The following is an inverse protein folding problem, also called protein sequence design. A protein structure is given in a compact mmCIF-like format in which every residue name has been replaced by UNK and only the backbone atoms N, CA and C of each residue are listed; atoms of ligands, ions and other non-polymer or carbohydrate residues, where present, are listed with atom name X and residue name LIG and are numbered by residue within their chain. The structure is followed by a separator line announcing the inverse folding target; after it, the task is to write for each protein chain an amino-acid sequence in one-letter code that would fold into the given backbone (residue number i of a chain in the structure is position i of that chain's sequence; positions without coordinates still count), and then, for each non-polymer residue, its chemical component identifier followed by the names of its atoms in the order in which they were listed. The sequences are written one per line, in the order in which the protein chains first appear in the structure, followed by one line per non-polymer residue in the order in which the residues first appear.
data_IF_924972885743
#
_entry.id   IF_924972885743
#
_cell.length_a   1.000
_cell.length_b   1.000
_cell.length_c   1.000
_cell.angle_alpha   90.00
_cell.angle_beta   90.00
_cell.angle_gamma   90.00
#
_symmetry.space_group_name_H-M   'P 1'
#
loop_
_entity.id
_entity.type
_entity.pdbx_description
1 polymer ?
#
# COMPACT_ATOMS: atom_id res chain seq x y z
N UNK A 1 8.72 -3.67 14.57
CA UNK A 1 7.54 -4.87 14.61
C UNK A 1 7.17 -4.85 15.67
N UNK A 2 7.54 -4.39 17.69
CA UNK A 2 7.00 -4.53 18.27
C UNK A 2 5.42 -3.73 18.28
N UNK A 3 6.02 -2.43 17.73
CA UNK A 3 4.84 -0.84 17.60
C UNK A 3 3.83 -1.21 16.52
N UNK A 4 4.67 -1.74 15.63
CA UNK A 4 3.33 -2.43 14.39
C UNK A 4 2.23 -3.44 15.21
N UNK A 5 2.17 -4.53 15.90
CA UNK A 5 1.75 -5.15 16.76
C UNK A 5 1.05 -4.45 17.66
N UNK A 6 1.35 -3.53 18.74
CA UNK A 6 0.77 -2.42 19.54
C UNK A 6 -0.17 -1.62 18.39
N UNK A 7 -0.39 -1.23 17.06
CA UNK A 7 -1.00 -0.40 16.26
C UNK A 7 -1.98 -1.71 16.41
N UNK A 8 -1.65 -2.70 15.94
CA UNK A 8 -2.77 -3.52 15.37
C UNK A 8 -4.11 -4.03 16.32
N UNK A 9 -4.09 -3.97 17.94
CA UNK A 9 -4.74 -3.54 18.73
C UNK A 9 -5.91 -2.45 19.07
N UNK A 10 -5.31 -1.58 18.26
CA UNK A 10 -6.26 0.02 17.68
C UNK A 10 -6.82 -0.49 16.54
N UNK A 11 -6.79 -1.19 15.69
CA UNK A 11 -7.64 -1.66 14.84
C UNK A 11 -8.84 -1.45 14.92
N UNK A 12 -9.85 -0.95 14.39
CA UNK A 12 -11.44 -1.42 15.06
C UNK A 12 -11.59 -1.20 13.52
N UNK A 13 -12.57 -2.44 13.29
CA UNK A 13 -13.80 -2.53 11.73
C UNK A 13 -14.85 -1.68 11.90
N UNK A 14 -14.70 -0.76 10.94
CA UNK A 14 -15.67 0.18 10.64
C UNK A 14 -16.57 0.26 9.31
N UNK A 15 -17.78 0.33 8.66
CA UNK A 15 -18.26 0.43 7.57
C UNK A 15 -17.78 1.76 6.87
N UNK A 16 -17.34 1.89 5.83
CA UNK A 16 -17.14 3.13 5.40
C UNK A 16 -18.26 3.80 4.00
N UNK A 17 -19.17 4.25 4.21
CA UNK A 17 -19.78 4.94 3.72
C UNK A 17 -19.68 5.19 2.25
N UNK A 18 -20.43 5.50 0.84
CA UNK A 18 -20.29 5.64 0.09
C UNK A 18 -19.87 7.36 -0.15
N UNK A 19 -20.26 8.27 0.76
CA UNK A 19 -19.71 9.49 1.15
C UNK A 19 -18.68 9.76 1.12
N UNK A 20 -17.80 8.94 2.22
CA UNK A 20 -16.69 8.85 2.88
C UNK A 20 -15.55 8.47 2.11
N UNK A 21 -16.12 7.00 1.20
CA UNK A 21 -15.27 6.48 0.10
C UNK A 21 -14.84 7.70 -0.69
N UNK A 22 -16.06 8.94 -1.22
CA UNK A 22 -15.16 9.92 -1.92
C UNK A 22 -14.23 10.69 -1.49
N UNK A 23 -14.34 11.12 -0.20
CA UNK A 23 -13.34 11.33 0.80
C UNK A 23 -12.18 11.08 0.24
N UNK A 24 -12.48 9.90 0.95
CA UNK A 24 -10.89 9.23 0.40
C UNK A 24 -10.74 8.86 -0.55
N UNK A 25 -11.33 8.77 -1.77
CA UNK A 25 -10.82 8.59 -3.12
C UNK A 25 -10.01 10.31 -3.48
N UNK A 26 -10.51 11.27 -2.81
CA UNK A 26 -9.67 12.66 -3.22
C UNK A 26 -8.40 12.54 -2.42
N UNK A 27 -8.33 12.22 -1.36
CA UNK A 27 -7.49 12.19 -0.07
C UNK A 27 -6.23 11.23 -0.99
N UNK A 28 -6.76 10.28 -1.83
CA UNK A 28 -5.82 9.12 -2.14
C UNK A 28 -5.23 10.03 -3.50
N UNK A 29 -6.25 9.85 -4.30
CA UNK A 29 -5.82 10.49 -5.38
C UNK A 29 -5.29 12.10 -5.80
N UNK A 30 -4.84 12.61 -4.73
CA UNK A 30 -4.78 14.23 -4.40
C UNK A 30 -3.78 14.81 -5.51
N UNK A 31 -3.92 14.23 -6.85
CA UNK A 31 -2.92 14.62 -8.38
C UNK A 31 -4.27 16.70 -8.26
N UNK A 32 -5.47 16.43 -7.45
CA UNK A 32 -6.04 17.68 -7.75
C UNK A 32 -4.95 18.94 -7.51
N UNK A 33 -3.99 19.05 -6.69
CA UNK A 33 -2.57 19.99 -5.94
C UNK A 33 -2.08 20.44 -7.43
N UNK A 34 -1.52 19.42 -8.40
CA UNK A 34 -0.62 19.95 -8.91
C UNK A 34 -1.60 19.72 -10.44
N UNK A 35 -1.96 19.96 -10.56
CA UNK A 35 -3.43 20.08 -11.71
C UNK A 35 -4.36 21.02 -11.99
N UNK A 36 -4.58 21.19 -10.77
CA UNK A 36 -5.43 22.59 -10.36
C UNK A 36 -4.40 23.91 -9.86
N UNK A 37 -2.70 23.14 -9.61
CA UNK A 37 -1.57 24.67 -9.53
C UNK A 37 -1.90 24.73 -11.00
N UNK A 38 -1.16 23.75 -11.90
CA UNK A 38 -1.45 23.99 -13.39
C UNK A 38 -2.09 24.68 -14.27
N UNK A 39 -3.21 24.53 -13.96
CA UNK A 39 -4.19 25.04 -14.58
C UNK A 39 -4.87 25.96 -14.05
N UNK A 40 -4.84 26.24 -12.62
CA UNK A 40 -5.17 28.26 -12.26
C UNK A 40 -3.37 28.65 -12.79
N UNK A 41 -2.34 28.49 -12.41
CA UNK A 41 -1.66 28.98 -13.14
C UNK A 41 -1.82 29.34 -14.81
N UNK A 42 -2.15 28.84 -15.88
CA UNK A 42 -2.90 28.93 -17.22
C UNK A 42 -4.33 29.46 -16.86
N UNK A 43 -4.97 29.45 -16.38
CA UNK A 43 -6.17 29.80 -16.45
C UNK A 43 -5.79 31.66 -15.83
N UNK A 44 -5.13 31.60 -15.12
CA UNK A 44 -4.52 32.78 -14.62
C UNK A 44 -3.66 33.72 -15.44
N UNK A 45 -2.72 32.67 -16.22
CA UNK A 45 -2.23 33.52 -17.84
C UNK A 45 -3.48 33.60 -18.60
N UNK A 46 -4.45 33.09 -18.49
CA UNK A 46 -5.07 33.61 -20.09
C UNK A 46 -6.68 33.95 -19.56
N UNK A 47 -6.76 34.69 -18.45
CA UNK A 47 -8.12 35.27 -18.23
C UNK A 47 -9.15 34.78 -17.65
N UNK A 48 -9.10 33.32 -17.64
CA UNK A 48 -10.97 32.85 -17.66
C UNK A 48 -11.10 32.82 -16.17
N UNK A 49 -12.12 33.54 -16.06
CA UNK A 49 -13.03 33.48 -14.69
C UNK A 49 -13.61 32.47 -14.75
N UNK A 50 -13.67 31.20 -14.33
CA UNK A 50 -14.72 30.34 -14.15
C UNK A 50 -15.78 30.19 -12.86
N UNK A 51 -16.79 30.56 -12.87
CA UNK A 51 -17.80 30.41 -11.59
C UNK A 51 -17.99 28.87 -11.22
N UNK A 52 -17.32 28.48 -9.96
CA UNK A 52 -17.62 27.36 -9.71
C UNK A 52 -18.94 26.85 -9.33
N UNK A 53 -19.82 25.56 -9.50
CA UNK A 53 -20.81 25.53 -8.24
C UNK A 53 -20.67 25.51 -7.29
N UNK A 54 -21.26 25.78 -6.15
CA UNK A 54 -20.87 25.52 -4.54
C UNK A 54 -21.24 23.62 -4.45
N UNK A 55 -20.02 23.29 -4.79
CA UNK A 55 -19.98 21.40 -4.35
C UNK A 55 -20.23 22.07 -2.51
N UNK A 56 -21.87 21.32 -2.41
CA UNK A 56 -22.09 21.33 -0.81
C UNK A 56 -21.17 21.11 0.04
N UNK A 57 -20.35 22.28 0.87
CA UNK A 57 -18.94 22.22 1.43
C UNK A 57 -19.91 21.69 3.05
N UNK A 58 -21.21 21.58 3.63
CA UNK A 58 -21.33 21.16 5.04
C UNK A 58 -21.81 19.93 5.08
N UNK A 59 -21.80 18.85 3.70
CA UNK A 59 -21.59 17.44 3.50
C UNK A 59 -20.71 17.00 3.63
N UNK A 60 -19.79 17.18 2.75
CA UNK A 60 -17.67 17.44 2.90
C UNK A 60 -17.04 17.54 4.45
N UNK A 61 -17.81 18.58 5.09
CA UNK A 61 -16.92 18.44 6.80
C UNK A 61 -17.97 17.61 7.64
N UNK A 62 -18.98 16.77 7.24
CA UNK A 62 -19.77 15.70 8.04
C UNK A 62 -18.54 14.53 7.47
N UNK A 63 -18.87 13.64 6.49
CA UNK A 63 -18.04 13.15 6.13
C UNK A 63 -16.71 13.05 6.65
N UNK A 64 -15.42 13.86 6.29
CA UNK A 64 -14.41 14.28 6.83
C UNK A 64 -14.56 14.23 8.56
N UNK A 65 -15.34 14.41 9.21
CA UNK A 65 -14.90 14.63 10.60
C UNK A 65 -15.67 13.48 11.17
N UNK A 66 -16.91 12.56 10.54
CA UNK A 66 -17.04 11.51 10.13
C UNK A 66 -15.64 10.43 10.75
N UNK A 67 -14.64 10.79 9.45
CA UNK A 67 -13.50 9.64 8.91
C UNK A 67 -12.24 10.03 10.22
N UNK A 68 -12.23 11.14 10.95
CA UNK A 68 -11.03 11.77 11.62
C UNK A 68 -11.74 11.05 13.04
N UNK A 69 -12.92 11.04 13.29
CA UNK A 69 -13.54 10.39 14.27
C UNK A 69 -13.37 8.80 14.36
N UNK A 70 -13.40 7.93 13.67
CA UNK A 70 -12.90 6.69 13.06
C UNK A 70 -11.35 6.61 13.12
N UNK A 71 -10.60 7.48 12.89
CA UNK A 71 -9.27 7.65 13.09
C UNK A 71 -8.34 7.05 11.90
N UNK A 72 -9.22 6.98 10.46
CA UNK A 72 -8.93 6.99 9.42
C UNK A 72 -7.97 7.83 8.71
N UNK A 73 -8.29 9.30 8.72
CA UNK A 73 -7.45 10.34 8.60
C UNK A 73 -7.40 11.13 9.49
N UNK A 74 -6.04 11.71 9.97
CA UNK A 74 -5.93 13.21 10.78
C UNK A 74 -5.78 14.45 9.81
N UNK A 75 -5.57 15.73 10.08
CA UNK A 75 -4.78 16.88 10.17
C UNK A 75 -3.50 16.59 9.83
N UNK A 76 -2.87 17.17 8.68
CA UNK A 76 -1.61 16.89 8.31
C UNK A 76 -1.13 18.69 9.05
N UNK A 77 -0.47 18.73 9.86
CA UNK A 77 -0.34 19.68 10.73
C UNK A 77 1.40 20.03 9.99
N UNK A 78 1.68 20.18 8.87
CA UNK A 78 2.90 21.10 8.73
C UNK A 78 2.89 22.13 9.29
N UNK A 79 4.16 22.46 9.77
CA UNK A 79 3.90 23.73 10.58
C UNK A 79 3.91 25.14 10.19
N UNK A 80 3.05 25.41 10.31
CA UNK A 80 1.94 26.71 9.41
C UNK A 80 2.35 27.47 10.99
N UNK A 81 3.67 28.73 10.66
CA UNK A 81 3.90 29.71 11.43
C UNK A 81 3.05 29.94 12.36
N UNK A 82 3.96 29.63 13.90
CA UNK A 82 3.43 30.45 15.12
C UNK A 82 2.86 31.44 15.09
N UNK A 83 2.01 31.30 15.09
CA UNK A 83 1.03 32.79 16.16
C UNK A 83 0.32 32.20 16.55
N UNK A 84 0.03 32.17 18.15
CA UNK A 84 -0.80 31.93 19.19
C UNK A 84 -2.04 33.11 19.44
N UNK A 85 -2.69 32.68 18.45
CA UNK A 85 -4.12 33.55 18.97
C UNK A 85 -5.43 33.19 17.80
N UNK A 86 -6.60 33.09 18.09
CA UNK A 86 -7.12 32.48 17.04
C UNK A 86 -7.86 31.42 16.85
N UNK A 87 -8.02 30.25 18.46
CA UNK A 87 -8.93 29.27 18.71
C UNK A 87 -9.93 29.81 18.18
N UNK A 88 -10.39 29.58 16.88
CA UNK A 88 -11.62 29.43 16.74
C UNK A 88 -12.70 28.84 15.06
N UNK A 89 -13.16 27.62 15.44
CA UNK A 89 -13.96 26.82 13.93
C UNK A 89 -13.41 26.50 13.04
N UNK A 90 -11.82 26.27 12.26
CA UNK A 90 -11.21 26.37 11.16
C UNK A 90 -12.05 24.49 10.42
N UNK A 91 -12.69 25.05 9.72
CA UNK A 91 -13.33 24.01 8.92
C UNK A 91 -12.25 23.25 7.92
N UNK A 92 -11.91 21.58 8.65
CA UNK A 92 -10.47 21.33 8.19
C UNK A 92 -11.07 20.64 6.53
N UNK A 93 -11.10 21.34 5.92
CA UNK A 93 -10.99 20.93 4.21
C UNK A 93 -10.28 19.76 3.79
N UNK A 94 -10.79 19.08 3.22
CA UNK A 94 -9.88 17.92 2.49
C UNK A 94 -8.38 18.11 2.16
N UNK A 95 -7.99 18.69 1.47
CA UNK A 95 -6.81 19.35 1.17
C UNK A 95 -5.26 19.42 1.81
N UNK A 96 -5.97 19.36 3.64
CA UNK A 96 -5.48 19.18 4.75
C UNK A 96 -5.26 18.07 5.76
N UNK A 97 -6.09 16.81 5.04
CA UNK A 97 -5.82 15.57 5.92
C UNK A 97 -4.91 14.55 5.10
N UNK A 98 -4.21 14.12 5.72
CA UNK A 98 -3.37 12.64 5.39
C UNK A 98 -3.90 11.61 6.30
N UNK A 99 -3.81 10.19 5.27
CA UNK A 99 -4.25 8.75 5.89
C UNK A 99 -3.60 8.63 6.88
N UNK A 100 -4.14 7.77 8.51
CA UNK A 100 -3.49 7.64 9.49
C UNK A 100 -2.83 5.40 8.77
N UNK A 101 -2.52 5.27 9.44
CA UNK A 101 -1.32 3.51 10.03
C UNK A 101 -3.02 3.02 9.17
N UNK A 102 -4.32 3.11 10.22
CA UNK A 102 -5.83 2.58 10.28
C UNK A 102 -5.95 2.70 8.79
N UNK A 103 -6.20 4.05 8.33
CA UNK A 103 -6.74 4.65 6.92
C UNK A 103 -5.45 3.70 6.21
N UNK A 104 -4.65 3.45 5.82
CA UNK A 104 -4.05 2.67 5.03
C UNK A 104 -4.43 1.16 4.58
N UNK A 105 -4.26 0.65 5.96
CA UNK A 105 -5.13 -0.94 5.73
C UNK A 105 -6.44 -0.57 5.94
N UNK A 106 -7.29 0.34 5.60
CA UNK A 106 -8.76 0.37 4.94
C UNK A 106 -8.23 0.72 3.43
N UNK A 107 -7.76 1.41 3.37
CA UNK A 107 -7.54 1.40 1.50
C UNK A 107 -7.26 0.26 0.90
N UNK A 108 -6.42 -0.77 1.51
CA UNK A 108 -5.94 -1.66 1.37
C UNK A 108 -6.45 -3.08 0.99
N UNK A 109 -7.13 -3.21 2.43
CA UNK A 109 -7.96 -4.53 1.98
C UNK A 109 -9.02 -4.41 1.44
N UNK A 110 -10.07 -2.85 1.42
CA UNK A 110 -11.10 -2.36 0.07
C UNK A 110 -10.17 -2.24 -1.19
N UNK A 111 -9.53 -2.31 -1.63
CA UNK A 111 -9.36 -2.55 -2.93
C UNK A 111 -9.12 -1.31 -3.60
N UNK A 112 -9.19 -0.20 -3.01
CA UNK A 112 -9.03 1.30 -3.78
C UNK A 112 -8.17 1.20 -4.72
N UNK A 113 -8.31 2.27 -5.31
CA UNK A 113 -7.28 2.25 -6.96
C UNK A 113 -6.00 3.66 -5.95
N UNK A 114 -5.11 2.81 -6.08
CA UNK A 114 -3.82 3.91 -5.70
C UNK A 114 -2.82 3.83 -6.52
N UNK A 115 -1.95 5.01 -6.90
CA UNK A 115 -0.44 5.01 -7.74
C UNK A 115 0.98 4.49 -6.95
N UNK A 116 1.61 4.15 -7.52
CA UNK A 116 3.28 3.89 -6.62
C UNK A 116 3.32 5.11 -5.79
N UNK A 117 3.56 6.54 -6.33
CA UNK A 117 3.38 7.66 -5.51
C UNK A 117 2.45 7.74 -4.41
N UNK A 118 1.34 7.13 -4.43
CA UNK A 118 0.83 6.93 -3.43
C UNK A 118 1.49 6.35 -2.07
N UNK A 119 1.71 5.17 -2.20
CA UNK A 119 2.67 4.14 -1.48
C UNK A 119 3.83 4.88 -1.10
N UNK A 120 4.77 5.69 -1.92
CA UNK A 120 5.74 6.35 -1.57
C UNK A 120 5.74 7.28 -1.00
N UNK A 121 4.59 8.50 -0.85
CA UNK A 121 4.08 9.62 0.36
C UNK A 121 3.80 8.70 1.42
N UNK A 122 3.33 7.75 1.73
CA UNK A 122 3.08 6.98 2.98
C UNK A 122 4.48 6.03 3.48
N UNK A 123 5.83 6.14 3.31
CA UNK A 123 7.02 5.15 3.04
C UNK A 123 7.14 5.30 4.16
N UNK A 124 7.18 6.18 5.29
CA UNK A 124 7.64 6.22 6.39
C UNK A 124 6.17 5.75 7.70
N UNK A 125 4.87 5.83 6.86
CA UNK A 125 3.80 4.83 7.80
C UNK A 125 4.69 3.65 8.49
N UNK A 126 4.34 3.49 9.83
CA UNK A 126 4.86 2.17 10.19
C UNK A 126 4.07 1.23 9.66
N UNK A 127 2.56 0.91 9.38
CA UNK A 127 2.24 -0.19 8.49
C UNK A 127 2.26 -0.28 6.99
N UNK A 128 3.27 0.62 6.46
CA UNK A 128 3.62 0.51 5.11
C UNK A 128 4.83 0.52 5.37
N UNK A 129 5.58 0.86 6.24
CA UNK A 129 7.55 0.36 6.27
C UNK A 129 7.27 -1.14 6.64
N UNK A 130 6.32 -1.58 7.41
CA UNK A 130 6.60 -3.19 7.77
C UNK A 130 6.42 -3.78 6.76
N UNK A 131 5.10 -3.99 6.26
CA UNK A 131 4.49 -4.78 5.16
C UNK A 131 5.22 -4.29 3.85
N UNK A 132 5.31 -3.14 3.07
CA UNK A 132 6.16 -2.63 1.67
C UNK A 132 7.74 -2.42 2.34
N UNK A 133 8.59 -1.53 2.99
CA UNK A 133 9.21 -0.95 2.71
C UNK A 133 10.33 -1.73 3.22
N UNK A 134 10.27 -2.54 4.05
CA UNK A 134 10.87 -3.29 4.97
C UNK A 134 11.67 -4.43 3.47
N UNK A 135 10.60 -4.39 2.77
CA UNK A 135 11.39 -5.16 1.59
C UNK A 135 11.64 -5.03 0.00
N UNK A 136 11.42 -3.43 -0.08
CA UNK A 136 11.97 -2.97 -1.06
C UNK A 136 12.15 -1.22 -0.41
N UNK A 137 13.54 -1.30 -1.21
CA UNK A 137 14.11 0.23 -1.71
C UNK A 137 12.62 1.29 -1.87
N UNK A 138 12.34 2.63 -1.78
CA UNK A 138 11.46 3.69 -2.28
C UNK A 138 11.93 4.10 -3.66
N UNK A 139 13.01 3.88 -4.39
CA UNK A 139 13.66 3.74 -6.15
C UNK A 139 12.70 2.80 -6.66
N UNK A 140 12.56 1.53 -5.90
CA UNK A 140 11.93 0.23 -6.71
C UNK A 140 10.66 0.30 -6.99
N UNK A 141 9.83 1.03 -6.09
CA UNK A 141 8.25 0.91 -5.57
C UNK A 141 7.99 2.01 -7.21
N UNK A 142 8.90 3.15 -6.65
CA UNK A 142 8.98 4.01 -7.63
C UNK A 142 8.68 3.61 -9.23
N UNK A 143 9.79 2.99 -9.25
CA UNK A 143 10.10 2.52 -10.70
C UNK A 143 8.99 1.50 -11.26
N UNK A 144 8.20 0.84 -10.47
CA UNK A 144 7.35 -0.20 -10.34
C UNK A 144 6.64 -0.49 -11.86
N UNK A 145 6.29 -1.35 -12.77
CA UNK A 145 5.79 -1.92 -13.04
C UNK A 145 4.10 -2.16 -13.23
N UNK A 146 3.47 -1.78 -14.17
CA UNK A 146 2.20 -2.61 -13.56
C UNK A 146 1.87 -4.12 -13.25
N UNK A 147 2.99 -4.79 -13.87
CA UNK A 147 2.92 -6.44 -13.42
C UNK A 147 3.35 -6.45 -11.90
N UNK A 148 4.70 -5.88 -11.67
CA UNK A 148 4.97 -5.82 -10.09
C UNK A 148 4.27 -4.85 -9.26
N UNK A 149 3.84 -3.49 -9.36
CA UNK A 149 2.65 -2.97 -8.95
C UNK A 149 1.21 -4.17 -8.32
N UNK A 150 0.92 -4.77 -9.37
CA UNK A 150 -0.38 -5.44 -8.96
C UNK A 150 0.14 -7.03 -8.19
N UNK A 151 1.24 -7.71 -8.32
CA UNK A 151 1.71 -8.30 -7.20
C UNK A 151 1.76 -7.39 -5.55
N UNK A 152 2.13 -6.39 -5.46
CA UNK A 152 2.18 -5.17 -4.32
C UNK A 152 1.02 -5.29 -3.98
N UNK A 153 -0.02 -4.99 -5.00
CA UNK A 153 -1.53 -4.43 -4.31
C UNK A 153 -2.18 -5.65 -3.78
N UNK A 154 -1.73 -6.87 -4.33
CA UNK A 154 -2.81 -7.75 -3.84
C UNK A 154 -1.71 -8.50 -3.21
N UNK A 155 -0.69 -8.51 -2.39
CA UNK A 155 0.14 -8.56 -0.97
C UNK A 155 -0.45 -7.84 -0.07
N UNK A 156 -0.64 -6.88 0.00
CA UNK A 156 -1.22 -5.06 0.67
C UNK A 156 -2.62 -5.68 1.03
N UNK A 157 -2.89 -6.02 -0.17
CA UNK A 157 -4.52 -6.38 0.27
C UNK A 157 -4.89 -7.44 1.30
N UNK A 158 -3.89 -9.05 0.81
CA UNK A 158 -4.19 -10.17 1.90
C UNK A 158 -3.68 -9.52 3.27
N UNK A 159 -2.45 -9.19 3.60
CA UNK A 159 -2.00 -8.61 4.86
C UNK A 159 -2.91 -7.28 5.41
N UNK A 160 -3.55 -7.05 4.71
CA UNK A 160 -4.67 -5.62 5.27
C UNK A 160 -5.90 -6.49 5.66
N UNK A 161 -6.33 -7.58 4.99
CA UNK A 161 -7.85 -8.24 5.29
C UNK A 161 -7.22 -9.24 6.60
N UNK A 162 -5.80 -9.77 7.00
CA UNK A 162 -5.73 -10.50 7.57
C UNK A 162 -5.32 -9.63 9.11
N UNK A 163 -4.99 -8.31 9.20
CA UNK A 163 -4.92 -7.79 10.37
C UNK A 163 -6.81 -7.09 10.39
N UNK A 164 -7.59 -7.09 9.52
CA UNK A 164 -8.83 -6.52 10.02
C UNK A 164 -9.25 -7.56 10.54
N UNK A 165 -9.07 -8.94 10.26
CA UNK A 165 -9.90 -9.85 10.63
C UNK A 165 -9.35 -10.36 12.27
N UNK A 166 -8.28 -10.04 12.17
CA UNK A 166 -7.81 -10.01 13.46
C UNK A 166 -7.91 -9.77 14.76
N UNK A 167 -8.31 -8.10 14.30
CA UNK A 167 -9.00 -7.14 15.25
C UNK A 167 -10.57 -7.36 15.40
N UNK A 168 -10.70 -8.66 14.61
CA UNK A 168 -12.63 -8.67 14.50
C UNK A 168 -12.61 -9.63 15.90
N UNK A 169 -11.28 -10.85 16.08
CA UNK A 169 -11.70 -11.80 16.73
C UNK A 169 -10.98 -11.31 17.98
N UNK A 170 -10.33 -9.91 18.10
CA UNK A 170 -9.90 -10.09 19.59
C UNK A 170 -10.41 -9.10 20.31
N UNK A 171 -11.47 -9.20 21.52
CA UNK A 171 -11.68 -8.15 22.42
C UNK A 171 -10.72 -8.30 23.76
N UNK A 172 -9.70 -9.09 23.65
CA UNK A 172 -8.40 -9.27 24.59
C UNK A 172 -6.81 -8.85 24.42
N UNK A 173 -6.40 -8.38 25.34
CA UNK A 173 -5.26 -8.17 24.99
C UNK A 173 -4.15 -8.87 24.56
N UNK A 174 -3.38 -8.97 23.07
CA UNK A 174 -2.51 -9.74 22.52
C UNK A 174 -1.54 -10.48 23.73
N UNK A 175 -1.82 -11.74 23.86
CA UNK A 175 -0.96 -13.06 24.46
C UNK A 175 0.73 -12.91 23.78
N UNK A 176 1.91 -13.16 24.67
CA UNK A 176 3.01 -13.35 23.54
C UNK A 176 2.70 -14.25 22.68
N UNK A 177 2.23 -15.24 22.53
CA UNK A 177 2.29 -16.36 21.40
C UNK A 177 1.22 -15.88 20.22
N UNK A 178 0.38 -15.12 20.41
CA UNK A 178 -0.43 -14.73 19.66
C UNK A 178 0.34 -13.28 18.48
N UNK A 179 1.32 -12.89 19.14
CA UNK A 179 1.72 -11.86 18.75
C UNK A 179 2.99 -12.33 17.81
N UNK A 180 3.52 -13.79 18.20
CA UNK A 180 5.07 -14.74 17.45
C UNK A 180 4.15 -15.24 16.06
N UNK A 181 2.38 -15.41 16.39
CA UNK A 181 1.81 -15.96 15.13
C UNK A 181 1.39 -15.06 14.54
N UNK A 182 1.14 -13.72 14.66
CA UNK A 182 1.06 -12.28 13.69
C UNK A 182 2.00 -12.27 13.02
N UNK A 183 3.36 -12.70 13.59
CA UNK A 183 4.95 -12.17 12.99
C UNK A 183 5.01 -13.22 12.04
N UNK A 184 4.25 -14.53 12.57
CA UNK A 184 4.84 -15.61 11.29
C UNK A 184 4.10 -15.30 10.33
N UNK A 185 2.45 -15.43 10.40
CA UNK A 185 1.71 -14.90 9.10
C UNK A 185 2.45 -13.53 8.13
N UNK A 186 2.56 -12.64 8.87
CA UNK A 186 2.83 -11.66 8.12
C UNK A 186 4.30 -12.19 7.36
N UNK A 187 5.11 -13.15 8.07
CA UNK A 187 6.57 -13.38 7.55
C UNK A 187 5.94 -14.21 6.20
N UNK A 188 4.84 -15.15 6.43
CA UNK A 188 4.40 -16.16 5.63
C UNK A 188 4.15 -15.23 3.92
N UNK A 189 3.29 -13.86 4.11
CA UNK A 189 2.91 -13.26 3.26
C UNK A 189 3.57 -12.54 2.45
N UNK A 190 5.15 -12.42 3.17
CA UNK A 190 6.15 -11.66 2.66
C UNK A 190 7.14 -12.65 1.54
N UNK A 191 7.36 -14.23 2.62
CA UNK A 191 7.17 -15.20 1.30
C UNK A 191 7.04 -15.48 0.53
N UNK A 192 5.71 -15.27 0.34
CA UNK A 192 4.35 -15.81 -0.92
C UNK A 192 5.10 -14.41 -2.02
N UNK A 193 4.79 -13.30 -1.52
CA UNK A 193 5.16 -12.27 -1.98
C UNK A 193 6.87 -12.43 -3.02
N UNK A 194 7.36 -12.59 -2.32
CA UNK A 194 8.91 -12.76 -2.69
C UNK A 194 9.17 -13.99 -3.75
N UNK A 195 8.09 -15.02 -3.94
CA UNK A 195 8.07 -15.93 -4.83
C UNK A 195 7.36 -15.67 -5.80
N UNK A 196 6.17 -14.85 -5.79
CA UNK A 196 5.77 -14.53 -6.97
C UNK A 196 6.24 -13.35 -7.79
N UNK A 197 7.21 -12.86 -7.30
CA UNK A 197 7.91 -11.91 -8.01
C UNK A 197 9.01 -12.29 -8.79
N UNK A 198 9.83 -13.72 -8.22
CA UNK A 198 10.51 -14.31 -8.76
C UNK A 198 10.03 -15.43 -9.77
N UNK A 199 8.85 -15.55 -9.74
CA UNK A 199 8.24 -16.45 -11.03
C UNK A 199 7.76 -15.14 -12.27
N UNK A 200 7.57 -14.24 -11.92
CA UNK A 200 6.94 -13.05 -12.57
C UNK A 200 7.81 -12.87 -13.69
N UNK A 201 8.99 -12.47 -13.00
CA UNK A 201 10.62 -11.90 -13.61
C UNK A 201 11.39 -13.44 -13.92
N UNK A 202 10.94 -14.50 -13.78
CA UNK A 202 11.57 -15.48 -14.83
C UNK A 202 11.49 -15.12 -16.12
N UNK A 203 12.68 -15.68 -16.99
CA UNK A 203 12.75 -15.02 -18.44
C UNK A 203 11.65 -15.38 -19.51
N UNK A 204 11.26 -16.92 -18.74
CA UNK A 204 10.16 -17.56 -19.74
C UNK A 204 8.77 -16.60 -19.28
N UNK A 205 8.64 -16.14 -18.21
CA UNK A 205 7.35 -15.61 -18.10
C UNK A 205 7.23 -14.33 -18.31
N UNK A 206 8.44 -13.25 -18.41
CA UNK A 206 8.45 -12.34 -18.94
C UNK A 206 8.31 -12.27 -20.32
N UNK A 207 8.14 -13.64 -21.16
CA UNK A 207 8.09 -13.59 -22.83
C UNK A 207 6.81 -13.98 -22.78
N UNK A 208 6.11 -15.33 -21.96
CA UNK A 208 4.91 -15.83 -22.26
C UNK A 208 3.89 -15.02 -21.92
N UNK A 209 3.93 -14.08 -20.94
CA UNK A 209 3.04 -13.09 -20.74
C UNK A 209 2.19 -12.22 -21.89
N UNK A 210 3.00 -12.10 -22.66
CA UNK A 210 2.91 -11.06 -23.80
C UNK A 210 2.62 -11.63 -25.20
N UNK A 211 2.23 -12.70 -25.34
CA UNK A 211 1.70 -13.56 -27.00
C UNK A 211 0.12 -13.05 -26.74
N UNK A 212 -0.45 -12.52 -25.94
CA UNK A 212 -2.17 -12.23 -26.45
C UNK A 212 -2.13 -10.75 -27.06
N UNK A 213 -0.73 -10.37 -27.10
CA UNK A 213 -0.73 -8.43 -27.95
C UNK A 213 -0.88 -9.13 -29.49
N UNK A 214 -1.40 -8.58 -30.52
CA UNK A 214 -1.64 -8.99 -31.61
C UNK A 214 -0.49 -7.86 -32.43
N UNK A 215 0.40 -6.49 -31.46
CA UNK A 215 1.61 -6.35 -32.25
C UNK A 215 2.90 -6.63 -31.50
N UNK A 216 3.87 -6.83 -32.47
CA UNK A 216 4.99 -6.97 -31.88
C UNK A 216 5.90 -6.25 -31.87
N UNK A 217 5.78 -4.87 -31.46
CA UNK A 217 6.01 -3.63 -31.04
C UNK A 217 5.62 -3.51 -29.81
N UNK A 218 4.40 -3.57 -29.33
CA UNK A 218 4.00 -3.55 -28.17
C UNK A 218 4.30 -4.71 -27.21
N UNK A 219 4.61 -6.28 -27.87
CA UNK A 219 5.41 -7.54 -27.12
C UNK A 219 6.59 -6.70 -26.34
N UNK A 220 7.27 -6.37 -27.89
CA UNK A 220 8.66 -5.77 -27.63
C UNK A 220 8.88 -4.76 -25.83
N UNK A 221 8.30 -3.66 -25.94
CA UNK A 221 7.81 -2.50 -25.43
C UNK A 221 7.88 -3.32 -23.97
N UNK A 222 6.53 -3.88 -23.87
CA UNK A 222 6.60 -4.82 -22.68
C UNK A 222 7.49 -5.29 -22.20
N UNK A 223 8.47 -6.30 -23.09
CA UNK A 223 9.50 -7.03 -22.40
C UNK A 223 10.63 -5.83 -22.29
N UNK A 224 10.45 -4.98 -22.64
CA UNK A 224 12.20 -4.24 -22.04
C UNK A 224 11.59 -3.55 -21.01
N UNK A 225 10.23 -3.14 -20.72
CA UNK A 225 9.91 -2.29 -19.13
C UNK A 225 9.82 -3.52 -18.28
N UNK A 226 9.76 -4.68 -18.39
CA UNK A 226 9.45 -5.87 -17.52
C UNK A 226 11.12 -6.36 -17.44
N UNK A 227 11.87 -6.18 -18.20
CA UNK A 227 13.47 -6.68 -17.93
C UNK A 227 14.28 -5.30 -17.21
N UNK A 228 14.01 -4.02 -17.40
CA UNK A 228 14.40 -3.04 -16.58
C UNK A 228 14.01 -3.36 -15.13
N UNK A 229 12.54 -3.41 -14.91
CA UNK A 229 12.09 -3.82 -13.34
C UNK A 229 12.49 -5.03 -12.84
N UNK A 230 13.23 -6.50 -13.83
CA UNK A 230 14.03 -7.10 -13.32
C UNK A 230 15.40 -6.84 -12.55
N UNK A 231 16.17 -6.11 -13.47
CA UNK A 231 17.50 -4.81 -13.24
C UNK A 231 17.49 -4.18 -12.36
N UNK A 232 16.07 -3.26 -11.86
CA UNK A 232 15.68 -2.68 -10.47
C UNK A 232 15.57 -3.29 -9.73
N UNK A 233 14.82 -4.81 -9.49
CA UNK A 233 14.76 -5.50 -8.64
C UNK A 233 16.31 -6.50 -8.27
N UNK A 234 17.08 -6.59 -8.67
CA UNK A 234 18.38 -7.27 -8.70
C UNK A 234 19.24 -6.06 -7.96
N UNK A 235 19.00 -5.00 -8.23
CA UNK A 235 19.98 -3.88 -7.29
C UNK A 235 19.57 -3.76 -5.80
N UNK A 236 18.42 -4.45 -5.90
CA UNK A 236 17.45 -4.17 -4.59
C UNK A 236 17.50 -4.24 -3.04
N UNK A 237 18.79 -3.85 -2.57
CA UNK A 237 19.67 -4.96 -1.11
C UNK A 237 18.27 -5.51 -0.28
N UNK A 238 17.03 -4.76 -0.15
CA UNK A 238 16.21 -5.43 0.76
C UNK A 238 15.25 -6.32 -0.33
N UNK A 239 15.27 -6.36 -1.12
CA UNK A 239 14.62 -7.23 -2.40
C UNK A 239 15.55 -8.91 -2.35
N UNK A 240 16.93 -8.21 -2.74
CA UNK A 240 18.11 -9.09 -2.15
C UNK A 240 17.63 -10.21 -0.87
N UNK A 241 17.70 -9.86 0.24
CA UNK A 241 17.29 -10.04 1.29
C UNK A 241 16.05 -10.66 1.14
N UNK A 242 14.78 -10.64 1.13
CA UNK A 242 13.66 -11.18 0.97
C UNK A 242 13.89 -12.35 0.12
N UNK A 243 14.49 -12.60 -0.89
CA UNK A 243 14.96 -13.73 -2.01
C UNK A 243 15.62 -14.59 -1.41
N UNK A 244 16.99 -14.17 -0.76
CA UNK A 244 17.69 -15.08 0.87
C UNK A 244 16.75 -15.92 1.32
N UNK A 245 15.65 -15.06 2.18
CA UNK A 245 14.72 -15.80 2.61
C UNK A 245 13.93 -16.56 2.39
N UNK A 246 13.84 -16.17 0.66
CA UNK A 246 12.40 -17.18 0.35
C UNK A 246 13.36 -18.53 -0.31
N UNK A 247 14.56 -17.88 -0.81
CA UNK A 247 15.12 -19.74 -1.23
C UNK A 247 15.92 -20.51 0.55
N UNK A 248 15.90 -19.61 1.48
CA UNK A 248 16.00 -20.45 2.27
C UNK A 248 15.32 -21.72 2.71
N UNK A 249 13.93 -20.67 3.24
CA UNK A 249 12.54 -21.05 3.64
C UNK A 249 12.45 -22.26 2.62
N UNK A 250 12.18 -21.94 1.42
CA UNK A 250 11.57 -23.00 0.11
C UNK A 250 12.84 -24.63 0.38
N UNK A 251 14.27 -24.08 0.30
CA UNK A 251 15.15 -25.40 0.14
C UNK A 251 14.83 -25.86 1.70
N UNK A 252 14.72 -25.20 2.81
CA UNK A 252 14.99 -25.95 4.17
C UNK A 252 13.59 -26.91 4.05
N UNK A 253 12.28 -26.33 3.51
CA UNK A 253 11.05 -27.22 3.29
C UNK A 253 10.91 -28.63 2.22
N UNK A 254 12.05 -27.88 1.45
CA UNK A 254 12.21 -29.16 0.60
C UNK A 254 12.59 -30.48 0.94
N UNK A 255 14.13 -30.16 1.84
CA UNK A 255 14.84 -31.00 2.44
C UNK A 255 14.19 -31.92 3.87
N UNK A 256 13.38 -31.35 4.41
CA UNK A 256 12.17 -32.01 5.28
C UNK A 256 11.33 -32.74 4.87
N UNK A 257 10.65 -32.56 3.25
CA UNK A 257 9.73 -33.38 2.99
C UNK A 257 10.78 -34.43 1.86
N UNK A 258 11.70 -34.10 1.54
CA UNK A 258 12.54 -35.71 0.91
C UNK A 258 13.51 -36.49 2.04
N UNK A 259 13.47 -35.57 3.44
CA UNK A 259 14.00 -36.57 4.30
C UNK A 259 12.87 -37.47 5.07
N UNK A 260 11.47 -36.70 4.95
CA UNK A 260 10.14 -37.50 5.24
C UNK A 260 9.98 -38.94 4.06
N UNK A 261 9.61 -38.30 3.19
CA UNK A 261 10.08 -39.41 2.11
C UNK A 261 10.77 -40.17 1.58
N UNK A 262 12.06 -40.00 2.23
CA UNK A 262 12.70 -41.00 2.50
C UNK A 262 12.93 -41.92 3.30
N UNK A 263 12.57 -41.77 4.83
CA UNK A 263 12.13 -42.87 5.80
C UNK A 263 10.99 -43.61 5.59
N UNK A 264 9.75 -43.23 4.67
CA UNK A 264 8.43 -44.24 4.35
C UNK A 264 8.77 -45.51 3.45
N UNK A 265 9.85 -45.10 3.09
CA UNK A 265 10.42 -46.18 1.41
C UNK A 265 11.49 -47.38 2.38
N UNK A 266 11.70 -47.31 3.67
CA UNK A 266 12.28 -48.43 4.96
C UNK A 266 11.45 -48.65 5.21
N UNK A 267 9.92 -49.12 5.07
CA UNK A 267 9.56 -50.39 5.91
C UNK A 267 8.46 -51.03 5.05
#
# INVERSE_FOLDING_TARGET
MNEFITLLQRIRHFPISDSEKKVLYNIINNRQRDSNNKIKKLKNFFGFISNKKVENLSTTSVETNSLMEKGIIEPNNTPIDSNPKVVSNRQVTNEKCKLTSLGLIHIFSNKYTYSPDFLIKYNDDIVLHELLFKHFQSNTIKTATAKFFNIITEYLTTSSNYIINLSLEQDKPLTPDMKEEIEHKIKIFSLILGFKITILFNDYNIISSNIGANNDKVIFAIHQVETLMKKNLSKDPKFLNLLSMVSSEFNSGYNDFTSFMGQDNKH
#
